data_IF_110723584771
#
_entry.id   IF_110723584771
#
_cell.length_a   1.000
_cell.length_b   1.000
_cell.length_c   1.000
_cell.angle_alpha   90.00
_cell.angle_beta   90.00
_cell.angle_gamma   90.00
#
_symmetry.space_group_name_H-M   'P 1'
#
loop_
_entity.id
_entity.type
_entity.pdbx_description
1 polymer ?
#
# COMPACT_ATOMS: atom_id res chain seq x y z
N UNK A 1 13.85 -4.76 -16.59
CA UNK A 1 13.91 -4.76 -15.31
C UNK A 1 12.53 -5.19 -14.20
N UNK A 2 12.52 -6.64 -14.28
CA UNK A 2 11.32 -6.59 -14.15
C UNK A 2 11.38 -7.09 -12.03
N UNK A 3 12.28 -7.02 -11.78
CA UNK A 3 12.51 -7.17 -10.12
C UNK A 3 12.78 -5.83 -9.85
N UNK A 4 12.09 -5.29 -8.79
CA UNK A 4 12.34 -4.18 -7.90
C UNK A 4 13.90 -4.40 -7.42
N UNK A 5 14.41 -5.32 -6.69
CA UNK A 5 15.80 -5.20 -6.41
C UNK A 5 16.81 -5.11 -7.18
N UNK A 6 16.56 -5.47 -8.56
CA UNK A 6 18.01 -5.50 -9.85
C UNK A 6 17.43 -3.70 -10.10
N UNK A 7 16.36 -3.33 -10.04
CA UNK A 7 15.50 -1.76 -10.14
C UNK A 7 16.62 -1.02 -9.52
N UNK A 8 16.30 -1.43 -7.88
CA UNK A 8 16.94 -0.83 -6.77
C UNK A 8 18.68 -0.73 -7.12
N UNK A 9 19.53 -1.74 -7.42
CA UNK A 9 20.76 -1.69 -7.42
C UNK A 9 21.67 -0.89 -9.14
N UNK A 10 20.40 -0.94 -9.82
CA UNK A 10 20.87 -0.32 -11.02
C UNK A 10 20.93 1.03 -10.77
N UNK A 11 19.55 1.82 -9.78
CA UNK A 11 19.60 2.98 -9.92
C UNK A 11 20.50 3.56 -9.00
N UNK A 12 20.98 2.81 -8.04
CA UNK A 12 22.41 2.95 -6.84
C UNK A 12 23.69 3.18 -8.05
N UNK A 13 23.76 2.24 -8.60
CA UNK A 13 24.74 2.15 -9.48
C UNK A 13 24.85 3.34 -10.53
N UNK A 14 23.92 3.67 -11.01
CA UNK A 14 23.60 5.15 -11.93
C UNK A 14 24.12 6.26 -10.97
N UNK A 15 23.47 6.17 -9.84
CA UNK A 15 23.98 7.45 -8.98
C UNK A 15 25.18 7.28 -8.24
N UNK A 16 26.08 6.32 -7.89
CA UNK A 16 27.24 5.73 -7.84
C UNK A 16 28.13 6.45 -8.87
N UNK A 17 27.90 6.38 -10.10
CA UNK A 17 28.65 6.79 -11.42
C UNK A 17 28.90 8.35 -11.63
N UNK A 18 27.31 8.85 -11.55
CA UNK A 18 27.25 10.13 -11.51
C UNK A 18 27.88 11.18 -10.57
N UNK A 19 27.92 10.59 -9.25
CA UNK A 19 28.71 11.07 -8.27
C UNK A 19 30.33 10.87 -8.50
N UNK A 20 30.81 9.71 -9.09
CA UNK A 20 32.02 9.74 -9.40
C UNK A 20 32.64 10.55 -10.35
N UNK A 21 32.18 10.90 -11.72
CA UNK A 21 31.94 11.26 -12.50
C UNK A 21 31.64 12.83 -12.93
N UNK A 22 31.16 13.22 -11.56
CA UNK A 22 30.32 14.69 -11.06
C UNK A 22 29.77 14.88 -12.66
N UNK A 23 28.88 14.29 -12.45
CA UNK A 23 27.90 14.69 -14.11
C UNK A 23 26.72 15.86 -13.52
N UNK A 24 26.80 16.28 -14.39
CA UNK A 24 25.73 17.56 -14.56
C UNK A 24 24.40 17.17 -14.15
N UNK A 25 23.54 17.99 -13.14
CA UNK A 25 22.08 17.50 -12.87
C UNK A 25 21.53 17.53 -14.72
N UNK A 26 21.73 18.37 -15.36
CA UNK A 26 20.96 18.45 -16.93
C UNK A 26 21.18 17.47 -17.79
N UNK A 27 22.23 16.65 -17.32
CA UNK A 27 22.95 15.70 -18.69
C UNK A 27 22.30 14.69 -18.02
N UNK A 28 22.24 14.41 -16.13
CA UNK A 28 21.32 13.04 -15.57
C UNK A 28 20.71 12.27 -16.56
N UNK A 29 19.68 12.93 -16.79
CA UNK A 29 18.33 11.99 -17.30
C UNK A 29 18.71 11.27 -18.82
N UNK A 30 19.60 12.23 -19.98
CA UNK A 30 19.82 11.53 -20.64
C UNK A 30 21.33 10.34 -20.69
N UNK A 31 21.75 10.63 -20.01
CA UNK A 31 22.99 9.72 -19.76
C UNK A 31 22.10 7.94 -18.82
N UNK A 32 21.48 8.00 -17.81
CA UNK A 32 20.79 7.24 -17.58
C UNK A 32 19.95 6.37 -18.96
N UNK A 33 19.34 7.37 -19.58
CA UNK A 33 18.44 6.69 -20.77
C UNK A 33 19.54 5.85 -21.73
N UNK A 34 20.82 6.42 -21.39
CA UNK A 34 21.09 5.30 -22.64
C UNK A 34 21.79 4.43 -22.07
N UNK A 35 21.84 4.36 -20.65
CA UNK A 35 21.82 3.12 -20.20
C UNK A 35 21.34 1.67 -20.12
N UNK A 36 19.80 2.43 -20.75
CA UNK A 36 18.90 1.49 -20.57
C UNK A 36 18.87 0.12 -21.73
N UNK A 37 18.43 -0.59 -21.10
CA UNK A 37 18.60 -1.61 -22.42
C UNK A 37 16.59 -1.96 -22.77
N UNK A 38 16.57 -2.36 -23.60
CA UNK A 38 15.38 -2.82 -24.94
C UNK A 38 14.36 -2.31 -23.61
N UNK A 39 13.62 -2.69 -22.86
CA UNK A 39 12.20 -2.79 -22.22
C UNK A 39 11.91 -1.65 -21.31
N UNK A 40 13.45 -0.93 -20.91
CA UNK A 40 13.76 -0.18 -20.49
C UNK A 40 13.51 1.40 -20.96
N UNK A 41 14.32 1.56 -22.08
CA UNK A 41 14.13 2.05 -23.47
C UNK A 41 12.41 2.52 -23.93
N UNK A 42 11.75 1.43 -23.80
CA UNK A 42 10.30 1.47 -24.54
C UNK A 42 9.47 2.23 -23.34
N UNK A 43 9.79 1.54 -21.91
CA UNK A 43 9.36 2.17 -21.23
C UNK A 43 9.41 3.77 -20.90
N UNK A 44 10.30 4.15 -20.96
CA UNK A 44 11.64 5.54 -21.13
C UNK A 44 10.56 6.27 -22.23
N UNK A 45 10.48 6.03 -23.16
CA UNK A 45 9.49 6.81 -24.33
C UNK A 45 8.62 7.01 -24.13
N UNK A 46 7.65 5.57 -23.49
CA UNK A 46 6.47 6.23 -23.17
C UNK A 46 6.04 7.36 -21.91
N UNK A 47 7.03 7.19 -20.76
CA UNK A 47 6.86 8.28 -20.18
C UNK A 47 7.57 9.71 -20.27
N UNK A 48 8.48 9.87 -20.81
CA UNK A 48 8.74 11.01 -21.46
C UNK A 48 7.96 11.67 -22.15
N UNK A 49 6.78 10.95 -23.32
CA UNK A 49 5.49 11.72 -23.86
C UNK A 49 5.01 12.28 -22.83
N UNK A 50 4.60 11.92 -21.88
CA UNK A 50 3.83 12.02 -20.56
C UNK A 50 4.35 13.29 -20.04
N UNK A 51 5.66 13.15 -19.47
CA UNK A 51 6.29 14.11 -19.06
C UNK A 51 6.53 15.73 -20.08
N UNK A 52 5.61 15.36 -21.36
CA UNK A 52 5.98 17.01 -22.39
C UNK A 52 6.99 16.41 -23.61
N UNK A 53 7.72 15.51 -23.78
CA UNK A 53 8.38 14.83 -24.61
C UNK A 53 9.71 15.62 -24.85
N UNK A 54 10.31 16.18 -23.75
CA UNK A 54 11.67 16.81 -23.77
C UNK A 54 12.46 16.55 -22.64
N UNK A 55 13.19 15.68 -22.80
CA UNK A 55 14.35 15.03 -22.27
C UNK A 55 15.05 15.84 -21.88
N UNK A 56 15.61 16.91 -22.29
CA UNK A 56 16.50 18.23 -21.88
C UNK A 56 15.43 18.69 -20.68
N UNK A 57 14.44 18.72 -20.54
CA UNK A 57 13.32 19.29 -19.72
C UNK A 57 13.15 18.58 -18.08
N UNK A 58 13.32 17.03 -18.30
CA UNK A 58 13.07 16.53 -16.90
C UNK A 58 13.91 16.37 -16.00
N UNK A 59 14.09 17.04 -14.80
CA UNK A 59 15.25 16.62 -13.97
C UNK A 59 15.35 15.05 -13.27
N UNK A 60 16.65 15.47 -13.22
CA UNK A 60 16.77 14.06 -12.32
C UNK A 60 15.56 13.28 -11.34
N UNK A 61 14.85 14.05 -10.51
CA UNK A 61 14.01 13.97 -9.40
C UNK A 61 12.94 13.48 -10.45
N UNK A 62 12.41 14.26 -11.08
CA UNK A 62 11.45 13.47 -12.01
C UNK A 62 11.58 12.12 -12.60
N UNK A 63 12.64 11.86 -12.94
CA UNK A 63 13.09 10.80 -13.51
C UNK A 63 12.79 9.74 -12.50
N UNK A 64 13.60 10.38 -11.32
CA UNK A 64 13.27 9.07 -10.24
C UNK A 64 11.82 8.70 -9.65
N UNK A 65 11.07 10.04 -9.69
CA UNK A 65 9.78 9.55 -9.27
C UNK A 65 9.08 8.63 -10.26
N UNK A 66 9.12 8.97 -11.69
CA UNK A 66 8.57 8.24 -12.65
C UNK A 66 9.28 6.57 -12.60
N UNK A 67 10.60 6.40 -12.22
CA UNK A 67 11.53 4.94 -12.14
C UNK A 67 10.75 4.34 -11.03
N UNK A 68 10.87 5.20 -9.59
CA UNK A 68 9.97 4.35 -8.29
C UNK A 68 8.45 3.63 -8.98
N UNK A 69 7.76 4.77 -9.20
CA UNK A 69 6.37 4.68 -10.01
C UNK A 69 6.09 3.17 -10.32
N UNK A 70 6.91 3.23 -11.69
CA UNK A 70 7.23 1.97 -12.71
C UNK A 70 7.71 0.45 -12.20
N UNK A 71 8.59 0.79 -11.45
CA UNK A 71 9.53 -0.45 -10.47
C UNK A 71 9.46 -0.98 -9.58
N UNK A 72 8.29 0.15 -8.47
CA UNK A 72 8.36 -0.12 -7.15
C UNK A 72 6.94 0.17 -6.74
N UNK A 73 6.18 0.98 -6.93
CA UNK A 73 4.49 1.43 -7.15
C UNK A 73 3.97 0.03 -6.57
N UNK A 74 4.20 -0.91 -8.35
CA UNK A 74 3.39 -2.32 -8.08
C UNK A 74 3.75 -3.19 -7.12
N UNK A 75 4.53 -3.18 -6.59
CA UNK A 75 5.08 -5.01 -5.44
C UNK A 75 4.68 -4.21 -4.22
N UNK A 76 4.49 -2.77 -4.23
CA UNK A 76 4.22 -2.20 -2.98
C UNK A 76 2.67 -2.55 -2.54
N UNK A 77 1.64 -2.10 -4.10
CA UNK A 77 0.77 -2.45 -3.93
C UNK A 77 0.38 -3.68 -3.36
N UNK A 78 1.04 -4.83 -4.14
CA UNK A 78 0.85 -5.94 -4.20
C UNK A 78 1.36 -6.82 -2.92
N UNK A 79 2.32 -6.32 -2.39
CA UNK A 79 2.86 -7.00 -1.06
C UNK A 79 1.86 -6.36 -0.32
N UNK A 80 1.13 -5.08 -0.29
CA UNK A 80 -0.12 -4.53 0.96
C UNK A 80 -0.92 -5.12 0.65
N UNK A 81 -1.57 -5.67 -0.26
CA UNK A 81 -2.27 -6.50 -0.84
C UNK A 81 -2.68 -7.55 -0.10
N UNK A 82 -1.40 -8.45 -0.42
CA UNK A 82 -1.11 -9.87 -0.04
C UNK A 82 -1.21 -9.52 1.75
N UNK A 83 -0.60 -8.75 2.38
CA UNK A 83 -0.16 -8.84 3.71
C UNK A 83 -1.58 -8.17 4.50
N UNK A 84 -2.58 -7.59 3.81
CA UNK A 84 -3.82 -7.08 4.04
C UNK A 84 -4.85 -8.39 3.97
N UNK A 85 -4.77 -8.97 2.77
CA UNK A 85 -5.45 -10.70 2.61
C UNK A 85 -5.51 -11.80 4.06
N UNK A 86 -3.48 -11.65 3.93
CA UNK A 86 -3.33 -12.44 5.12
C UNK A 86 -4.02 -11.85 6.46
N UNK A 87 -3.71 -11.02 7.06
CA UNK A 87 -4.63 -10.76 8.01
C UNK A 87 -5.59 -11.01 8.28
N UNK A 88 -6.42 -10.18 7.05
CA UNK A 88 -8.16 -10.79 6.58
C UNK A 88 -8.65 -12.62 6.96
N UNK A 89 -7.52 -13.38 6.36
CA UNK A 89 -7.49 -14.53 6.76
C UNK A 89 -7.41 -14.81 8.02
N UNK A 90 -6.88 -14.52 8.98
CA UNK A 90 -6.23 -15.19 10.15
C UNK A 90 -7.32 -14.28 11.43
N UNK A 91 -8.21 -13.66 11.03
CA UNK A 91 -9.23 -13.24 12.01
C UNK A 91 -10.68 -14.48 11.64
N UNK A 92 -11.09 -14.07 13.05
CA UNK A 92 -12.29 -14.67 13.19
C UNK A 92 -13.35 -15.07 12.28
N UNK A 93 -14.53 -16.51 11.70
CA UNK A 93 -14.65 -16.22 10.09
C UNK A 93 -16.00 -14.87 10.44
N UNK A 94 -16.26 -14.84 11.38
CA UNK A 94 -17.53 -13.55 11.75
C UNK A 94 -17.19 -12.52 11.51
N UNK A 95 -15.67 -11.94 11.86
CA UNK A 95 -15.14 -10.48 11.49
C UNK A 95 -15.22 -10.44 9.96
N UNK A 96 -14.44 -11.67 9.44
CA UNK A 96 -13.66 -11.63 8.22
C UNK A 96 -15.24 -11.82 6.84
N UNK A 97 -15.82 -11.85 7.00
CA UNK A 97 -16.85 -11.66 5.71
C UNK A 97 -17.37 -10.31 5.73
N UNK A 98 -17.13 -9.38 7.06
CA UNK A 98 -17.62 -7.44 7.28
C UNK A 98 -16.44 -6.84 6.68
N UNK A 99 -15.23 -7.62 7.35
CA UNK A 99 -13.81 -6.80 6.65
C UNK A 99 -13.80 -6.67 5.12
N UNK A 100 -14.03 -7.85 4.61
CA UNK A 100 -13.79 -8.03 3.35
C UNK A 100 -15.33 -7.31 2.20
N UNK A 101 -16.33 -7.26 2.47
CA UNK A 101 -17.44 -6.48 2.42
C UNK A 101 -17.28 -5.05 2.22
N UNK A 102 -16.10 -4.13 3.38
CA UNK A 102 -15.40 -3.27 3.52
C UNK A 102 -14.57 -3.18 2.63
N UNK A 103 -14.10 -3.93 2.22
CA UNK A 103 -13.16 -3.76 0.98
C UNK A 103 -11.80 -2.85 1.32
N UNK A 104 -11.25 -2.95 2.45
CA UNK A 104 -10.24 -1.73 3.04
C UNK A 104 -9.03 -1.39 2.02
N UNK A 105 -8.54 -0.47 1.63
CA UNK A 105 -7.48 -0.48 0.91
C UNK A 105 -5.92 -0.99 1.23
N UNK A 106 -5.58 -0.70 2.61
CA UNK A 106 -4.73 -1.18 3.96
C UNK A 106 -4.86 -2.25 4.91
N UNK A 107 -3.68 -2.73 5.27
CA UNK A 107 -3.61 -3.23 6.01
C UNK A 107 -3.87 -2.73 7.19
N UNK A 108 -3.66 -1.35 7.15
CA UNK A 108 -3.62 -0.38 8.29
C UNK A 108 -5.79 0.02 8.63
N UNK A 109 -5.83 -0.22 7.32
CA UNK A 109 -7.42 0.30 7.05
C UNK A 109 -7.99 -1.10 7.92
N UNK A 110 -7.69 -2.44 7.06
CA UNK A 110 -8.21 -3.19 7.82
C UNK A 110 -8.23 -3.78 9.64
N UNK A 111 -6.72 -3.23 9.84
CA UNK A 111 -6.59 -3.34 11.40
C UNK A 111 -7.54 -2.43 12.21
N UNK A 112 -7.91 -1.20 11.74
CA UNK A 112 -8.56 0.00 12.35
C UNK A 112 -10.48 -0.87 12.37
N UNK A 113 -10.74 -1.10 11.01
CA UNK A 113 -11.86 -2.09 10.81
C UNK A 113 -12.33 -3.09 11.90
N UNK A 114 -11.35 -3.83 12.24
CA UNK A 114 -11.07 -4.96 13.05
C UNK A 114 -11.52 -4.48 14.32
N UNK A 115 -10.84 -3.49 14.67
CA UNK A 115 -10.51 -2.91 16.48
C UNK A 115 -12.14 -2.22 16.46
N UNK A 116 -12.63 -1.91 15.30
CA UNK A 116 -13.67 -0.78 15.94
C UNK A 116 -14.80 -1.52 15.91
N UNK A 117 -15.36 -2.57 15.07
CA UNK A 117 -16.13 -3.75 15.43
C UNK A 117 -16.32 -4.71 16.23
N UNK A 118 -14.60 -4.95 16.78
CA UNK A 118 -14.57 -5.56 18.14
C UNK A 118 -14.61 -5.21 19.42
N UNK A 119 -14.33 -3.60 19.59
CA UNK A 119 -14.88 -2.39 20.62
C UNK A 119 -16.46 -2.95 20.59
N UNK A 120 -17.25 -2.78 19.21
CA UNK A 120 -19.00 -2.96 19.42
C UNK A 120 -19.18 -3.55 19.82
N UNK A 121 -18.76 -4.85 19.52
CA UNK A 121 -19.02 -6.22 19.92
C UNK A 121 -18.91 -6.24 21.42
N UNK A 122 -18.18 -6.01 22.12
CA UNK A 122 -17.86 -5.53 23.55
C UNK A 122 -18.76 -4.55 23.98
N UNK A 123 -18.71 -3.43 23.77
CA UNK A 123 -19.87 -2.52 24.20
C UNK A 123 -21.38 -3.49 23.67
N UNK A 124 -21.57 -3.79 23.17
CA UNK A 124 -23.23 -4.70 22.71
C UNK A 124 -23.07 -5.61 23.98
N UNK A 125 -22.31 -6.43 23.95
CA UNK A 125 -22.19 -7.71 24.89
C UNK A 125 -22.01 -7.11 26.41
N UNK A 126 -21.41 -6.03 27.03
CA UNK A 126 -21.57 -5.42 28.00
C UNK A 126 -22.99 -4.83 28.74
N UNK A 127 -24.11 -4.55 27.55
CA UNK A 127 -25.78 -3.94 27.23
C UNK A 127 -26.33 -4.84 28.01
N UNK A 128 -25.93 -6.39 27.38
CA UNK A 128 -26.60 -7.80 27.63
C UNK A 128 -26.82 -8.49 29.01
N UNK A 129 -25.35 -8.60 29.63
CA UNK A 129 -25.53 -8.72 30.63
C UNK A 129 -26.01 -7.69 31.77
N UNK A 130 -25.90 -6.35 31.62
CA UNK A 130 -26.37 -5.67 32.65
C UNK A 130 -27.74 -5.80 32.48
N UNK A 131 -28.65 -6.31 31.80
CA UNK A 131 -30.21 -6.45 31.42
C UNK A 131 -31.00 -7.57 32.60
N UNK A 132 -30.33 -8.61 32.62
CA UNK A 132 -30.55 -9.83 33.07
C UNK A 132 -30.89 -9.65 34.94
N UNK A 133 -31.46 -9.03 35.35
CA UNK A 133 -31.89 -9.06 36.76
C UNK A 133 -33.11 -7.94 37.44
N UNK A 134 -34.26 -8.08 36.75
CA UNK A 134 -35.44 -7.19 37.60
C UNK A 134 -36.75 -8.33 37.39
N UNK A 135 -37.10 -9.29 37.47
CA UNK A 135 -38.52 -9.89 37.57
C UNK A 135 -38.60 -11.43 38.44
N UNK A 136 -38.96 -10.80 39.71
CA UNK A 136 -39.16 -12.01 40.97
C UNK A 136 -40.24 -11.20 41.96
N UNK A 137 -41.03 -11.01 41.69
CA UNK A 137 -42.15 -10.31 42.79
C UNK A 137 -43.78 -10.19 42.42
N UNK A 138 -44.65 -10.45 42.78
CA UNK A 138 -45.72 -10.98 42.98
C UNK A 138 -46.24 -12.16 41.72
N UNK A 139 -47.49 -13.02 42.91
CA UNK A 139 -48.73 -12.72 43.40
C UNK A 139 -48.79 -13.96 44.02
N UNK A 140 -49.53 -13.57 45.31
CA UNK A 140 -50.23 -13.49 46.33
C UNK A 140 -51.40 -15.09 46.28
N UNK A 141 -51.77 -14.89 47.54
CA UNK A 141 -52.90 -16.00 48.50
C UNK A 141 -53.50 -15.39 49.53
N UNK A 142 -54.98 -15.02 49.26
CA UNK A 142 -55.96 -14.79 50.88
C UNK A 142 -56.00 -16.00 50.93
N UNK A 143 -56.42 -16.53 52.32
CA UNK A 143 -57.42 -16.54 53.54
C UNK A 143 -57.01 -16.09 54.87
#
# INVERSE_FOLDING_TARGET
>A
MDNPTKAQMWLTSIETIFRYMKCPNDQKVQCAVFFFEDRGTAWWETTERMLGGNVSKITWEQFKESFYAKFFFVNVVKDEAARTEKFIKGLRLGLQGFIRALRPATHADALRLALDMSLHERANSSKAVGRGSTLGQKRKAEL
#
